data_IF_737213308356
#
_entry.id   IF_737213308356
#
_cell.length_a   1.000
_cell.length_b   1.000
_cell.length_c   1.000
_cell.angle_alpha   90.00
_cell.angle_beta   90.00
_cell.angle_gamma   90.00
#
_symmetry.space_group_name_H-M   'P 1'
#
loop_
_entity.id
_entity.type
_entity.pdbx_description
1 polymer ?
#
# COMPACT_ATOMS: atom_id res chain seq x y z
N UNK A 1 60.33 7.79 18.84
CA UNK A 1 59.04 8.23 19.00
C UNK A 1 58.45 8.87 18.24
N UNK A 2 58.86 9.63 16.85
CA UNK A 2 57.73 10.05 15.88
C UNK A 2 57.63 8.87 15.05
N UNK A 3 57.85 8.14 14.56
CA UNK A 3 57.48 6.95 13.80
C UNK A 3 56.43 6.03 14.44
N UNK A 4 56.55 6.05 15.57
CA UNK A 4 55.52 5.54 16.38
C UNK A 4 54.06 5.80 16.12
N UNK A 5 54.17 7.37 16.29
CA UNK A 5 52.89 7.79 16.23
C UNK A 5 51.97 8.09 14.81
N UNK A 6 52.82 7.90 13.92
CA UNK A 6 52.54 7.86 12.32
C UNK A 6 51.79 6.28 12.17
N UNK A 7 52.46 5.15 12.78
CA UNK A 7 51.55 4.30 13.03
C UNK A 7 50.44 3.76 13.52
N UNK A 8 50.32 4.67 15.00
CA UNK A 8 48.91 4.41 15.30
C UNK A 8 48.05 5.18 14.97
N UNK A 9 48.40 6.84 13.88
CA UNK A 9 47.26 7.57 13.30
C UNK A 9 46.64 6.51 11.65
N UNK A 10 47.60 5.51 11.16
CA UNK A 10 47.45 4.60 10.09
C UNK A 10 45.98 3.89 10.53
N UNK A 11 46.41 2.93 11.73
CA UNK A 11 45.33 2.02 11.94
C UNK A 11 44.26 2.72 12.65
N UNK A 12 43.78 4.21 12.76
CA UNK A 12 43.00 4.25 13.44
C UNK A 12 41.84 4.82 11.97
N UNK A 13 42.63 5.19 11.18
CA UNK A 13 41.93 5.06 9.69
C UNK A 13 40.97 4.07 8.57
N UNK A 14 41.89 2.95 9.35
CA UNK A 14 41.53 1.75 8.42
C UNK A 14 40.26 1.49 9.21
N UNK A 15 39.84 1.60 11.07
CA UNK A 15 38.10 1.48 10.95
C UNK A 15 36.66 1.90 10.39
N UNK A 16 36.67 2.57 9.24
CA UNK A 16 35.88 3.02 9.41
C UNK A 16 35.12 2.98 7.69
N UNK A 17 35.12 1.32 7.05
CA UNK A 17 34.48 1.60 5.64
C UNK A 17 33.78 0.25 5.95
N UNK A 18 32.59 -0.42 7.32
CA UNK A 18 32.25 -1.40 7.13
C UNK A 18 30.95 -0.40 5.96
N UNK A 19 30.37 -0.86 5.22
CA UNK A 19 29.34 -0.94 4.53
C UNK A 19 28.35 -1.45 5.14
N UNK A 20 27.66 -1.11 6.54
CA UNK A 20 26.84 -1.20 6.66
C UNK A 20 25.50 -1.10 6.02
N UNK A 21 25.06 -2.21 5.53
CA UNK A 21 23.60 -2.47 4.83
C UNK A 21 23.05 -2.15 5.75
N UNK A 22 22.41 -0.99 5.55
CA UNK A 22 21.40 -0.37 6.41
C UNK A 22 20.23 -1.31 6.43
N UNK A 23 19.97 -1.74 7.79
CA UNK A 23 19.18 -2.43 7.89
C UNK A 23 18.07 -1.80 8.41
N UNK A 24 16.27 -1.94 8.02
CA UNK A 24 15.14 -1.25 8.56
C UNK A 24 15.01 -2.11 9.34
N UNK A 25 15.10 -1.40 10.61
CA UNK A 25 14.08 -2.13 11.63
C UNK A 25 13.19 -1.04 12.19
N UNK A 26 11.89 -2.24 12.80
CA UNK A 26 10.53 -1.84 13.81
C UNK A 26 10.75 -2.11 15.09
N UNK A 27 10.42 -1.22 15.77
CA UNK A 27 10.34 -1.17 17.26
C UNK A 27 9.20 -0.97 18.09
N UNK A 28 8.19 -1.25 18.99
CA UNK A 28 6.92 -1.41 18.88
C UNK A 28 6.85 -1.48 20.86
N UNK A 29 6.11 -0.54 21.01
CA UNK A 29 5.33 -0.55 22.33
C UNK A 29 3.39 -0.60 22.30
N UNK A 30 2.93 -1.62 22.38
CA UNK A 30 1.34 -1.30 22.28
C UNK A 30 0.63 -2.02 23.62
N UNK A 31 0.38 -1.27 24.32
CA UNK A 31 0.02 -1.49 25.43
C UNK A 31 -1.08 -2.17 25.64
N UNK A 32 -1.00 -3.06 26.61
CA UNK A 32 -2.63 -4.72 26.48
C UNK A 32 -2.03 -5.17 25.44
N UNK A 33 -1.39 -5.58 24.53
CA UNK A 33 -0.68 -6.51 23.70
C UNK A 33 -0.29 -7.70 24.70
N UNK A 34 0.51 -7.35 25.55
CA UNK A 34 1.24 -8.68 26.05
C UNK A 34 2.33 -9.63 25.49
N UNK A 35 1.70 -11.09 25.21
CA UNK A 35 2.91 -11.99 24.38
C UNK A 35 2.09 -12.33 23.49
N UNK A 36 2.13 -11.81 22.16
CA UNK A 36 1.21 -12.06 21.19
C UNK A 36 2.58 -12.21 19.47
N UNK A 37 1.92 -12.40 18.52
CA UNK A 37 2.45 -12.74 17.56
C UNK A 37 2.12 -12.28 16.00
N UNK A 38 2.63 -11.18 16.23
CA UNK A 38 2.26 -10.04 14.82
C UNK A 38 2.87 -10.63 13.43
N UNK A 39 1.94 -10.19 12.29
CA UNK A 39 2.50 -10.60 11.26
C UNK A 39 3.07 -9.22 10.01
N UNK A 40 3.64 -9.20 9.25
CA UNK A 40 4.40 -8.28 8.81
C UNK A 40 4.46 -8.98 7.27
N UNK A 41 3.44 -8.39 6.06
CA UNK A 41 3.01 -8.83 4.86
C UNK A 41 3.03 -7.89 3.69
N UNK A 42 3.35 -7.56 2.53
CA UNK A 42 3.76 -6.52 1.62
C UNK A 42 1.61 -6.42 1.02
N UNK A 43 1.47 -5.06 0.72
CA UNK A 43 0.52 -4.55 0.61
C UNK A 43 0.80 -4.48 -1.63
N UNK A 44 2.23 -4.79 -1.98
CA UNK A 44 2.27 -5.03 -3.26
C UNK A 44 3.75 -6.06 -3.31
N UNK A 45 3.74 -6.34 -5.07
CA UNK A 45 5.09 -7.47 -4.94
C UNK A 45 6.26 -7.28 -4.55
N UNK A 46 6.55 -5.20 -4.30
CA UNK A 46 7.69 -4.94 -3.50
C UNK A 46 8.31 -5.43 -2.02
N UNK A 47 7.21 -6.39 -1.90
CA UNK A 47 7.29 -6.58 -0.35
C UNK A 47 6.68 -8.24 0.01
N UNK A 48 7.51 -9.44 -1.03
CA UNK A 48 6.20 -10.79 -1.39
C UNK A 48 6.61 -11.75 -0.43
N UNK A 49 6.31 -11.91 0.65
CA UNK A 49 6.88 -12.58 1.90
C UNK A 49 5.94 -12.34 3.45
N UNK A 50 5.79 -13.47 4.14
CA UNK A 50 5.24 -13.01 5.37
C UNK A 50 6.17 -13.11 6.33
N UNK A 51 6.49 -12.23 7.28
CA UNK A 51 7.39 -12.19 8.36
C UNK A 51 6.69 -12.32 9.46
N UNK A 52 7.10 -13.19 10.54
CA UNK A 52 6.50 -13.58 11.95
C UNK A 52 7.49 -12.52 12.86
N UNK A 53 6.25 -11.33 13.66
CA UNK A 53 7.32 -10.63 14.61
C UNK A 53 6.63 -10.93 15.90
N UNK A 54 7.41 -11.57 16.87
CA UNK A 54 6.83 -11.82 18.22
C UNK A 54 7.14 -10.17 19.30
N UNK A 55 6.01 -10.66 20.21
CA UNK A 55 6.04 -9.65 21.05
C UNK A 55 6.26 -9.80 22.79
N UNK A 56 6.78 -9.52 22.79
CA UNK A 56 6.69 -10.23 24.83
C UNK A 56 6.69 -8.79 25.77
N UNK A 57 5.36 -8.85 26.58
CA UNK A 57 5.57 -7.81 27.53
C UNK A 57 4.81 -6.76 27.09
N UNK A 58 3.93 -6.21 25.86
CA UNK A 58 3.82 -5.31 24.88
C UNK A 58 4.68 -4.87 24.05
N UNK A 59 5.95 -5.51 23.59
CA UNK A 59 6.81 -5.13 23.30
C UNK A 59 7.58 -5.86 21.82
N UNK A 60 7.73 -4.86 20.98
CA UNK A 60 8.65 -6.00 19.78
C UNK A 60 9.77 -5.31 19.38
N UNK A 61 10.18 -5.93 18.59
CA UNK A 61 11.24 -5.59 17.70
C UNK A 61 11.60 -6.69 16.43
N UNK A 62 11.86 -5.68 15.21
CA UNK A 62 12.07 -6.54 14.10
C UNK A 62 13.18 -5.87 13.05
N UNK A 63 14.05 -6.61 12.42
CA UNK A 63 14.88 -6.30 11.57
C UNK A 63 15.10 -7.09 9.84
N UNK A 64 14.80 -6.19 9.30
CA UNK A 64 14.87 -6.65 7.44
C UNK A 64 15.80 -6.00 6.78
N UNK A 65 15.52 -6.48 5.68
CA UNK A 65 16.34 -5.52 4.39
C UNK A 65 15.24 -5.06 3.47
N UNK A 66 15.40 -4.16 3.36
CA UNK A 66 14.86 -3.25 1.96
C UNK A 66 15.43 -2.52 1.30
N UNK A 67 15.34 -2.71 -0.05
CA UNK A 67 16.14 -2.49 -1.09
C UNK A 67 15.23 -0.85 -1.50
N UNK A 68 14.19 -0.78 -1.36
CA UNK A 68 13.33 0.23 -1.97
C UNK A 68 12.47 0.43 -1.53
N UNK A 69 11.34 1.81 -0.75
CA UNK A 69 10.33 1.91 -0.84
C UNK A 69 9.19 1.20 -1.07
N UNK A 70 8.55 0.47 0.25
CA UNK A 70 7.43 -0.57 0.16
C UNK A 70 6.57 0.01 1.03
N UNK A 71 4.93 -0.32 0.71
CA UNK A 71 4.12 -0.12 1.69
C UNK A 71 3.45 -1.92 2.46
N UNK A 72 3.30 -2.20 3.49
CA UNK A 72 3.00 -3.37 4.24
C UNK A 72 2.16 -3.53 5.38
N UNK A 73 1.15 -4.31 5.38
CA UNK A 73 0.44 -4.13 6.54
C UNK A 73 1.14 -5.13 7.64
N UNK A 74 0.72 -4.48 9.07
CA UNK A 74 1.14 -5.40 10.28
C UNK A 74 -0.25 -5.31 10.82
N UNK A 75 -0.19 -7.20 10.59
CA UNK A 75 -1.35 -7.52 11.13
C UNK A 75 -1.13 -7.70 12.81
N UNK A 76 -2.47 -7.00 13.43
CA UNK A 76 -2.40 -6.66 14.98
C UNK A 76 -3.22 -7.77 15.88
N UNK A 77 -3.48 -8.84 16.23
CA UNK A 77 -4.34 -9.37 17.07
C UNK A 77 -5.00 -10.19 16.26
N UNK A 78 -4.78 -10.74 14.98
CA UNK A 78 -4.99 -11.54 13.83
C UNK A 78 -6.54 -10.85 13.56
N UNK A 79 -6.68 -9.46 13.77
CA UNK A 79 -7.99 -8.23 13.80
C UNK A 79 -7.93 -7.61 12.97
N UNK A 80 -6.59 -6.50 13.34
CA UNK A 80 -6.56 -5.38 12.31
C UNK A 80 -4.93 -5.26 11.33
N UNK A 81 -5.75 -4.94 10.13
CA UNK A 81 -4.09 -4.85 9.39
C UNK A 81 -4.24 -2.81 9.39
N UNK A 82 -2.72 -3.10 9.82
CA UNK A 82 -2.09 -1.88 9.65
C UNK A 82 -1.39 -1.00 8.67
N UNK A 83 -1.70 -0.44 7.68
CA UNK A 83 -0.57 0.22 7.11
C UNK A 83 1.08 0.54 7.47
N UNK A 84 1.51 -0.18 6.77
CA UNK A 84 2.94 0.84 7.26
C UNK A 84 3.87 0.95 6.14
N UNK A 85 5.02 1.75 6.52
CA UNK A 85 5.45 2.24 4.86
C UNK A 85 7.20 1.92 5.28
N UNK A 86 7.92 1.01 4.70
CA UNK A 86 9.09 0.74 5.03
C UNK A 86 10.26 1.19 3.65
N UNK A 87 11.55 1.33 4.11
CA UNK A 87 12.35 2.27 3.38
C UNK A 87 13.80 1.91 3.69
N UNK A 88 14.52 1.85 3.10
CA UNK A 88 16.20 1.51 3.25
C UNK A 88 16.83 1.99 4.49
N UNK A 89 16.73 1.27 5.73
CA UNK A 89 17.66 1.59 6.70
C UNK A 89 17.13 2.50 7.54
N UNK A 90 15.74 2.78 7.34
CA UNK A 90 14.39 3.32 8.46
C UNK A 90 14.49 2.58 9.86
N UNK A 91 14.32 3.94 11.09
CA UNK A 91 13.94 3.35 12.48
C UNK A 91 12.92 3.26 12.66
N UNK A 92 11.66 2.66 12.32
CA UNK A 92 10.23 2.93 12.80
C UNK A 92 9.60 2.42 13.61
N UNK A 93 9.23 3.48 14.69
CA UNK A 93 8.64 2.87 16.13
C UNK A 93 7.23 3.29 16.05
N UNK A 94 6.96 2.30 16.93
CA UNK A 94 5.31 2.04 16.74
C UNK A 94 5.20 2.02 18.45
N UNK A 95 4.10 3.11 18.30
CA UNK A 95 3.15 2.82 20.28
C UNK A 95 1.85 3.59 20.09
N UNK A 96 1.28 2.57 20.88
CA UNK A 96 -0.54 2.76 20.92
C UNK A 96 -0.90 2.00 21.88
N UNK A 97 -2.26 1.47 21.77
CA UNK A 97 -2.68 0.67 23.18
C UNK A 97 -3.79 -0.09 21.94
N UNK A 98 -3.90 -1.74 22.68
CA UNK A 98 -5.00 -2.42 22.33
C UNK A 98 -6.49 -2.01 22.07
N UNK A 99 -6.58 -1.31 22.85
CA UNK A 99 -7.71 -0.76 22.79
C UNK A 99 -8.58 0.44 21.36
N UNK A 100 -6.92 0.60 21.11
CA UNK A 100 -7.05 2.08 20.33
C UNK A 100 -6.53 1.64 18.63
N UNK A 101 -6.17 0.61 18.36
CA UNK A 101 -5.49 0.24 17.40
C UNK A 101 -5.78 1.05 15.90
N UNK A 102 -6.92 1.61 15.83
CA UNK A 102 -7.05 2.59 14.60
C UNK A 102 -6.14 4.02 14.86
N UNK A 103 -5.56 4.92 16.00
CA UNK A 103 -4.54 5.76 16.21
C UNK A 103 -3.07 4.98 16.72
N UNK A 104 -2.53 4.15 16.02
CA UNK A 104 -0.92 4.00 16.47
C UNK A 104 -0.21 5.16 15.78
N UNK A 105 0.45 5.28 16.54
CA UNK A 105 2.02 6.47 16.00
C UNK A 105 2.72 6.09 15.77
N UNK A 106 2.87 5.95 14.77
CA UNK A 106 4.04 5.18 13.85
C UNK A 106 4.92 6.77 13.14
N UNK A 107 5.75 6.11 13.47
CA UNK A 107 7.31 7.33 13.20
C UNK A 107 8.40 6.63 12.73
N UNK A 108 9.66 7.28 11.92
CA UNK A 108 10.89 7.06 11.38
C UNK A 108 10.98 7.30 10.13
N UNK A 109 9.72 7.49 9.56
CA UNK A 109 9.91 8.08 7.92
C UNK A 109 8.79 8.99 7.90
N UNK A 110 8.98 9.76 6.83
CA UNK A 110 7.71 10.69 6.36
C UNK A 110 6.56 9.83 6.14
N UNK A 111 6.40 8.67 5.23
CA UNK A 111 5.23 8.28 5.14
C UNK A 111 4.15 7.96 6.46
N UNK A 112 4.82 7.21 7.18
CA UNK A 112 4.48 7.07 8.79
C UNK A 112 3.94 7.92 9.21
N UNK A 113 4.62 9.11 9.74
CA UNK A 113 4.31 10.43 10.16
C UNK A 113 2.73 10.78 9.34
N UNK A 114 3.28 10.95 8.15
CA UNK A 114 2.00 11.32 7.19
C UNK A 114 0.51 10.60 7.29
N UNK A 115 0.46 9.41 7.37
CA UNK A 115 -0.23 8.50 7.91
C UNK A 115 -0.93 8.51 9.29
N UNK A 116 0.06 8.66 10.20
CA UNK A 116 -0.44 9.33 11.39
C UNK A 116 -0.87 10.10 11.77
N UNK A 117 -0.66 11.79 10.75
CA UNK A 117 -1.10 12.54 10.95
C UNK A 117 -2.44 12.22 10.48
N UNK A 118 -2.85 11.63 8.82
CA UNK A 118 -4.12 11.76 8.75
C UNK A 118 -4.94 11.08 9.44
N UNK A 119 -4.54 9.85 10.28
CA UNK A 119 -5.34 9.21 11.51
C UNK A 119 -6.13 10.12 12.74
N UNK A 120 -5.11 11.03 12.88
CA UNK A 120 -5.51 11.91 14.17
C UNK A 120 -6.03 12.62 13.60
N UNK A 121 -6.28 13.39 12.34
CA UNK A 121 -7.35 14.42 12.11
C UNK A 121 -8.40 13.80 11.65
N UNK A 122 -8.86 12.08 11.03
CA UNK A 122 -10.10 11.45 11.22
C UNK A 122 -10.43 11.13 12.55
N UNK A 123 -9.51 11.18 13.57
CA UNK A 123 -9.64 10.66 14.85
C UNK A 123 -10.75 12.33 15.28
N UNK A 124 -10.52 13.39 14.87
CA UNK A 124 -10.98 14.51 15.45
C UNK A 124 -12.40 15.00 14.88
N UNK A 125 -12.70 13.59 13.92
CA UNK A 125 -14.12 14.21 13.26
C UNK A 125 -15.27 13.30 14.27
N UNK A 126 -16.75 13.87 14.59
CA UNK A 126 -17.19 13.85 15.21
C UNK A 126 -18.31 12.48 14.29
N UNK A 127 -18.50 11.65 14.44
CA UNK A 127 -19.15 10.89 13.49
C UNK A 127 -19.16 10.76 12.02
N UNK A 128 -18.02 10.76 11.33
CA UNK A 128 -17.71 11.27 10.00
C UNK A 128 -18.60 10.29 9.32
N UNK A 129 -19.34 10.43 8.16
CA UNK A 129 -19.61 9.76 6.98
C UNK A 129 -18.69 9.25 6.06
N UNK A 130 -19.10 8.18 5.14
CA UNK A 130 -18.57 7.63 4.44
C UNK A 130 -17.73 8.79 3.38
N UNK A 131 -18.56 9.69 3.24
CA UNK A 131 -18.45 10.55 2.16
C UNK A 131 -16.74 12.09 2.65
N UNK A 132 -17.86 12.06 4.05
CA UNK A 132 -16.44 12.95 4.76
C UNK A 132 -14.94 12.29 4.53
N UNK A 133 -15.04 11.47 5.10
CA UNK A 133 -14.04 10.11 4.76
C UNK A 133 -13.12 10.35 3.61
N UNK A 134 -13.55 9.88 2.77
CA UNK A 134 -13.54 10.26 0.85
C UNK A 134 -13.23 11.63 0.82
N UNK A 135 -13.78 12.62 1.32
CA UNK A 135 -13.16 14.14 0.94
C UNK A 135 -12.00 14.15 1.62
N UNK A 136 -11.65 13.31 2.57
CA UNK A 136 -10.30 13.91 3.72
C UNK A 136 -9.30 13.23 2.70
N UNK A 137 -9.60 11.88 2.20
CA UNK A 137 -8.69 11.42 1.72
C UNK A 137 -8.15 11.87 0.19
N UNK A 138 -9.09 12.53 -0.30
CA UNK A 138 -9.09 13.27 -1.66
C UNK A 138 -8.59 14.38 -1.49
N UNK A 139 -9.02 15.05 -0.22
CA UNK A 139 -7.78 16.65 0.18
C UNK A 139 -6.35 16.00 0.16
N UNK A 140 -6.37 14.89 1.19
CA UNK A 140 -4.66 14.09 1.33
C UNK A 140 -3.94 13.88 0.33
N UNK A 141 -4.95 13.09 -0.88
CA UNK A 141 -4.05 12.70 -2.06
C UNK A 141 -3.51 13.95 -2.80
N UNK A 142 -4.50 14.80 -2.81
CA UNK A 142 -4.02 16.47 -3.89
C UNK A 142 -3.44 17.39 -3.38
N UNK A 143 -3.02 17.22 -1.80
CA UNK A 143 -1.80 17.81 -1.19
C UNK A 143 -0.63 17.21 -1.12
N UNK A 144 -1.02 15.64 -1.45
CA UNK A 144 0.05 14.95 -0.87
C UNK A 144 0.40 14.12 -2.10
N UNK A 145 0.55 14.67 -3.69
CA UNK A 145 0.50 13.84 -5.10
C UNK A 145 1.91 13.02 -4.65
N UNK A 146 3.14 12.66 -4.58
CA UNK A 146 3.88 12.05 -4.32
C UNK A 146 4.12 10.55 -3.44
N UNK A 147 3.28 10.95 -2.11
CA UNK A 147 3.63 10.51 -1.40
C UNK A 147 2.69 8.69 -1.27
N UNK A 148 3.53 7.50 -0.76
CA UNK A 148 3.22 6.24 -0.70
C UNK A 148 1.92 5.97 -0.10
N UNK A 149 1.59 7.13 1.11
CA UNK A 149 0.20 7.06 1.69
C UNK A 149 -1.07 7.35 1.11
N UNK A 150 -0.75 8.70 -0.18
CA UNK A 150 -2.02 8.69 -1.09
C UNK A 150 -2.21 7.56 -2.17
N UNK A 151 -1.53 6.15 -2.48
CA UNK A 151 -2.29 5.22 -3.13
C UNK A 151 -2.61 4.59 -1.92
N UNK A 152 -2.30 4.27 -0.88
CA UNK A 152 -2.92 3.29 0.08
C UNK A 152 -4.70 4.16 0.36
N UNK A 153 -4.48 5.32 0.05
CA UNK A 153 -6.00 6.18 0.48
C UNK A 153 -6.66 5.77 -0.80
N UNK A 154 -5.84 6.06 -2.12
CA UNK A 154 -6.96 5.56 -3.19
C UNK A 154 -7.49 4.38 -3.04
N UNK A 155 -6.48 3.25 -3.06
CA UNK A 155 -7.18 2.14 -2.72
C UNK A 155 -8.52 1.91 -2.03
N UNK A 156 -7.76 2.28 -0.89
CA UNK A 156 -9.07 1.77 0.90
C UNK A 156 -10.26 3.08 0.14
N UNK A 157 -10.83 4.07 -0.02
CA UNK A 157 -11.39 4.97 -0.36
C UNK A 157 -12.27 4.91 -1.73
N UNK A 158 -11.19 4.51 -2.65
CA UNK A 158 -11.74 4.83 -3.79
C UNK A 158 -12.24 3.75 -4.88
N UNK A 159 -11.20 2.88 -4.53
CA UNK A 159 -10.97 1.60 -5.04
C UNK A 159 -12.00 0.09 -4.57
N UNK A 160 -11.83 -0.11 -3.12
CA UNK A 160 -12.12 -0.98 -2.23
C UNK A 160 -13.69 -1.05 -2.09
N UNK A 161 -14.28 -0.20 -3.24
CA UNK A 161 -15.54 0.26 -3.12
C UNK A 161 -16.77 -0.67 -3.51
N UNK A 162 -17.84 -1.20 -3.27
CA UNK A 162 -19.07 -2.15 -4.01
C UNK A 162 -19.23 -1.39 -5.68
N UNK A 163 -18.94 0.04 -5.38
CA UNK A 163 -19.51 0.97 -6.99
C UNK A 163 -18.75 1.81 -7.03
N UNK A 164 -17.05 1.36 -7.66
CA UNK A 164 -16.42 2.59 -7.85
C UNK A 164 -16.24 3.68 -8.76
N UNK A 165 -16.50 4.88 -8.42
CA UNK A 165 -16.36 5.98 -9.54
C UNK A 165 -14.87 5.73 -10.37
N UNK A 166 -15.35 5.20 -11.62
CA UNK A 166 -13.80 5.25 -12.40
C UNK A 166 -13.29 6.22 -12.70
N UNK A 167 -14.01 7.53 -12.99
CA UNK A 167 -13.98 8.91 -13.49
C UNK A 167 -12.94 9.47 -11.99
N UNK A 168 -13.75 9.40 -11.12
CA UNK A 168 -12.95 9.59 -10.03
C UNK A 168 -11.63 9.39 -9.03
N UNK A 169 -11.49 8.21 -9.52
CA UNK A 169 -10.28 7.28 -9.74
C UNK A 169 -9.15 7.50 -10.74
N UNK A 170 -9.78 7.85 -11.93
CA UNK A 170 -8.63 8.41 -12.82
C UNK A 170 -8.25 9.98 -13.02
N UNK A 171 -9.13 10.66 -12.20
CA UNK A 171 -8.73 11.84 -11.77
C UNK A 171 -7.79 12.12 -10.72
N UNK A 172 -8.28 11.16 -10.02
CA UNK A 172 -7.03 11.00 -8.47
C UNK A 172 -5.57 10.35 -8.73
N UNK A 173 -5.61 9.67 -9.72
CA UNK A 173 -4.22 9.07 -10.72
C UNK A 173 -3.73 10.37 -11.33
N UNK A 174 -4.26 11.20 -11.91
CA UNK A 174 -3.59 12.13 -12.87
C UNK A 174 -3.13 13.09 -12.08
N UNK A 175 -3.36 13.43 -10.76
CA UNK A 175 -2.82 13.89 -10.00
C UNK A 175 -1.84 13.58 -8.94
N UNK A 176 -1.18 12.53 -9.17
CA UNK A 176 -0.11 11.41 -8.63
C UNK A 176 1.13 12.02 -9.48
N UNK A 177 2.16 11.69 -8.59
CA UNK A 177 3.24 12.22 -9.27
C UNK A 177 4.68 11.37 -9.02
N UNK A 178 5.49 11.48 -9.91
CA UNK A 178 6.99 10.98 -8.93
C UNK A 178 7.00 9.24 -9.40
N UNK A 179 7.82 8.32 -8.11
CA UNK A 179 7.68 6.71 -8.14
C UNK A 179 6.67 6.52 -8.45
N UNK A 180 5.22 6.70 -7.81
CA UNK A 180 3.94 6.81 -7.59
C UNK A 180 3.01 6.40 -9.54
N UNK A 181 3.13 7.05 -10.21
CA UNK A 181 3.36 7.29 -11.74
C UNK A 181 3.70 5.57 -12.14
N UNK A 182 5.03 5.33 -11.85
CA UNK A 182 5.52 4.00 -12.43
C UNK A 182 5.25 2.46 -11.84
N UNK A 183 4.43 2.78 -10.57
CA UNK A 183 4.02 1.67 -10.27
C UNK A 183 3.26 0.96 -10.72
N UNK A 184 3.68 -0.76 -10.57
CA UNK A 184 2.64 -1.85 -11.08
C UNK A 184 0.91 -1.38 -10.98
N UNK A 185 0.87 -1.41 -9.62
CA UNK A 185 -0.73 -1.39 -9.20
C UNK A 185 -1.76 -0.08 -10.30
N UNK A 186 -0.82 1.51 -10.46
CA UNK A 186 -1.55 1.93 -10.98
C UNK A 186 -1.52 1.46 -12.55
N UNK A 187 -0.65 0.92 -13.26
CA UNK A 187 -0.55 0.46 -14.42
C UNK A 187 -1.83 -0.85 -14.39
N UNK A 188 -2.07 -1.73 -13.72
CA UNK A 188 -3.21 -2.70 -13.33
C UNK A 188 -4.38 -2.18 -13.48
N UNK A 189 -4.72 -0.99 -12.42
CA UNK A 189 -5.88 -0.28 -12.09
C UNK A 189 -6.28 0.45 -13.39
N UNK A 190 -5.72 1.27 -13.98
CA UNK A 190 -5.75 1.75 -15.30
C UNK A 190 -6.00 0.74 -16.32
N UNK A 191 -5.38 -0.09 -16.31
CA UNK A 191 -5.68 -1.29 -17.23
C UNK A 191 -7.53 -1.47 -16.69
N UNK A 192 -8.10 -2.07 -15.79
CA UNK A 192 -9.11 -2.58 -15.54
C UNK A 192 -10.56 -2.17 -15.41
N UNK A 193 -9.96 -0.12 -15.20
CA UNK A 193 -10.81 0.92 -15.61
C UNK A 193 -10.99 0.82 -16.79
N UNK A 194 -10.25 0.56 -18.01
CA UNK A 194 -10.40 0.39 -19.39
C UNK A 194 -11.03 -0.74 -19.78
N UNK A 195 -11.06 -1.31 -19.48
CA UNK A 195 -11.27 -2.76 -19.64
C UNK A 195 -13.08 -2.76 -19.32
N UNK A 196 -13.39 -1.68 -17.77
CA UNK A 196 -14.93 -1.21 -17.51
C UNK A 196 -15.75 -0.93 -18.34
N UNK A 197 -14.96 0.54 -19.01
CA UNK A 197 -15.20 1.69 -19.37
C UNK A 197 -15.65 0.89 -21.17
N UNK A 198 -15.22 -0.06 -21.65
CA UNK A 198 -15.11 -1.53 -22.83
C UNK A 198 -16.82 -1.97 -22.08
N UNK A 199 -17.07 -2.51 -21.28
CA UNK A 199 -18.05 -3.07 -20.65
C UNK A 199 -19.28 -2.34 -20.22
N UNK A 200 -19.66 -1.21 -20.44
CA UNK A 200 -20.78 -0.35 -19.36
C UNK A 200 -21.91 -0.58 -20.38
N UNK A 201 -23.26 -0.36 -19.86
CA UNK A 201 -24.49 -0.61 -20.36
C UNK A 201 -24.05 0.50 -21.02
N UNK A 202 -25.13 -0.13 -22.23
CA UNK A 202 -25.07 0.85 -23.65
C UNK A 202 -24.36 1.04 -24.97
N UNK A 203 -23.01 0.50 -24.78
CA UNK A 203 -22.41 0.03 -25.19
C UNK A 203 -21.81 -1.27 -26.23
N UNK A 204 -21.32 -1.51 -27.18
CA UNK A 204 -21.22 -2.32 -28.08
C UNK A 204 -20.40 -3.70 -27.04
N UNK A 205 -20.81 -4.77 -26.90
CA UNK A 205 -19.76 -5.72 -26.40
C UNK A 205 -18.35 -5.36 -27.17
N UNK A 206 -17.25 -5.98 -26.76
CA UNK A 206 -16.01 -5.96 -27.40
C UNK A 206 -16.17 -7.45 -28.41
N UNK A 207 -15.23 -7.15 -29.32
CA UNK A 207 -14.93 -8.12 -30.17
C UNK A 207 -14.76 -9.16 -29.58
N UNK A 208 -15.21 -10.64 -30.19
CA UNK A 208 -14.85 -11.21 -29.52
C UNK A 208 -14.99 -13.00 -31.00
N UNK A 209 -14.21 -13.68 -31.08
CA UNK A 209 -13.79 -14.93 -31.91
C UNK A 209 -13.60 -16.51 -31.50
N UNK A 210 -14.90 -16.79 -30.91
CA UNK A 210 -14.81 -18.27 -29.85
C UNK A 210 -15.80 -19.57 -30.66
N UNK A 211 -14.93 -20.57 -30.70
CA UNK A 211 -15.61 -22.06 -31.44
C UNK A 211 -16.85 -21.97 -30.50
N UNK A 212 -17.80 -22.62 -31.49
CA UNK A 212 -19.30 -23.33 -30.76
C UNK A 212 -18.93 -24.40 -30.40
N UNK A 213 -20.00 -25.49 -29.86
CA UNK A 213 -19.65 -27.07 -29.79
C UNK A 213 -19.26 -27.63 -30.77
N UNK A 214 -19.46 -26.92 -32.46
CA UNK A 214 -19.32 -27.74 -33.84
C UNK A 214 -18.02 -27.45 -33.94
N UNK A 215 -17.39 -26.25 -33.29
CA UNK A 215 -16.25 -26.18 -33.64
C UNK A 215 -16.07 -24.32 -34.32
N UNK A 216 -17.21 -24.16 -35.26
CA UNK A 216 -17.73 -22.87 -36.01
C UNK A 216 -17.07 -21.71 -35.44
N UNK A 217 -16.18 -20.75 -36.08
CA UNK A 217 -16.56 -19.69 -35.11
C UNK A 217 -17.44 -19.02 -35.20
N UNK A 218 -17.80 -18.45 -33.78
CA UNK A 218 -18.85 -17.52 -33.36
C UNK A 218 -17.98 -16.18 -33.29
N UNK A 219 -18.63 -14.83 -33.82
CA UNK A 219 -17.98 -13.96 -33.17
C UNK A 219 -19.56 -12.73 -33.30
N UNK A 220 -19.37 -11.75 -32.33
CA UNK A 220 -20.01 -10.88 -32.38
C UNK A 220 -21.42 -10.20 -33.59
N UNK A 221 -20.91 -10.21 -34.64
CA UNK A 221 -21.18 -10.10 -36.00
C UNK A 221 -22.11 -11.50 -36.58
N UNK A 222 -22.10 -12.21 -36.17
CA UNK A 222 -22.78 -13.54 -36.16
C UNK A 222 -24.39 -13.51 -36.34
N UNK A 223 -24.78 -14.06 -37.35
CA UNK A 223 -26.62 -13.94 -37.38
C UNK A 223 -26.92 -14.66 -36.32
N UNK A 224 -26.63 -15.65 -35.75
CA UNK A 224 -27.21 -16.30 -34.75
C UNK A 224 -27.34 -15.42 -33.45
N UNK A 225 -26.67 -14.77 -32.92
CA UNK A 225 -26.18 -13.50 -31.74
C UNK A 225 -27.37 -12.92 -32.14
N UNK A 226 -27.95 -12.06 -33.86
CA UNK A 226 -28.73 -11.29 -33.54
C UNK A 226 -30.04 -11.22 -33.58
N UNK A 227 -30.28 -12.89 -33.65
CA UNK A 227 -31.46 -13.15 -33.22
C UNK A 227 -31.76 -13.54 -31.95
N UNK A 228 -30.93 -13.28 -30.59
CA UNK A 228 -31.10 -13.66 -29.49
C UNK A 228 -31.24 -12.03 -28.74
N UNK A 229 -32.11 -12.40 -28.33
CA UNK A 229 -32.32 -10.76 -27.42
C UNK A 229 -31.04 -11.23 -26.20
N UNK A 230 -30.31 -10.36 -26.00
CA UNK A 230 -29.41 -10.57 -25.40
C UNK A 230 -29.29 -9.88 -23.83
N UNK A 231 -29.91 -10.47 -22.82
CA UNK A 231 -29.68 -10.04 -21.71
C UNK A 231 -28.42 -11.05 -21.23
N UNK A 232 -27.14 -10.42 -21.61
CA UNK A 232 -26.07 -11.21 -20.83
C UNK A 232 -25.96 -10.22 -19.06
N UNK A 233 -26.36 -11.60 -18.17
CA UNK A 233 -26.35 -11.39 -16.93
C UNK A 233 -24.75 -11.71 -16.25
N UNK A 234 -24.28 -10.66 -16.01
CA UNK A 234 -22.89 -10.79 -15.41
C UNK A 234 -23.00 -10.60 -14.23
#
# INVERSE_FOLDING_TARGET
>A
MKKSSILILIIICLCGCGKSSKKTSITGEIKGLGTDTLYLYGMDESFDRIDTIFANGDKFSYTTSIDTITSAYLLIDNQIEYPIFLDKGNQIKIKGNIDHLEFLDINGNKYNEEFTAFQKELGSLNNPSEKDLEQKAEEFITAHHSSFVSLYLLDKYFVQKDSPDFNKIKKLIEVMTGILQDKLYIEQLNEAISLSEKTEIGKYAPFFSLPNIKGEKITRSSEDLKKMNHRFFF
#
